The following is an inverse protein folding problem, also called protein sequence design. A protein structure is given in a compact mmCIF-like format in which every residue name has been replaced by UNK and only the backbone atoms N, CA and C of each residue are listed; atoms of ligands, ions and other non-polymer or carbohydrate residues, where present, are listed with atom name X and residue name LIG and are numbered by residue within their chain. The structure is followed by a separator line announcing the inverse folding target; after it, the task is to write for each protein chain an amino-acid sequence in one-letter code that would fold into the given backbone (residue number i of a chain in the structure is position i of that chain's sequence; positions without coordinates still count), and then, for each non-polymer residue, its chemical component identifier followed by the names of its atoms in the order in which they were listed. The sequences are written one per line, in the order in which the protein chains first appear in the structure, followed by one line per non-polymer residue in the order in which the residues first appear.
data_IF_207361970514
#
_entry.id   IF_207361970514
#
_cell.length_a   1.000
_cell.length_b   1.000
_cell.length_c   1.000
_cell.angle_alpha   90.00
_cell.angle_beta   90.00
_cell.angle_gamma   90.00
#
_symmetry.space_group_name_H-M   'P 1'
#
loop_
_entity.id
_entity.type
_entity.pdbx_description
1 polymer ?
#
# COMPACT_ATOMS: atom_id res chain seq x y z
N UNK A 1 13.67 3.83 8.97
CA UNK A 1 12.37 3.58 8.70
C UNK A 1 11.59 4.59 9.20
N UNK A 2 10.92 5.49 8.46
CA UNK A 2 10.82 6.67 9.14
C UNK A 2 8.97 6.88 9.22
N UNK A 3 8.54 5.25 9.12
CA UNK A 3 6.86 5.23 9.92
C UNK A 3 6.72 5.36 11.27
N UNK A 4 7.15 6.15 12.00
CA UNK A 4 7.78 5.81 13.64
C UNK A 4 7.24 7.44 13.73
N UNK A 5 8.30 7.81 13.06
CA UNK A 5 8.67 9.85 12.75
C UNK A 5 7.28 10.18 12.40
N UNK A 6 6.50 9.08 11.49
CA UNK A 6 5.13 9.84 10.88
C UNK A 6 4.10 10.21 12.16
N UNK A 7 4.12 8.75 12.42
CA UNK A 7 3.01 8.16 13.67
C UNK A 7 2.99 9.51 15.06
N UNK A 8 4.31 9.61 15.04
CA UNK A 8 4.63 10.64 16.28
C UNK A 8 4.43 12.01 15.74
N UNK A 9 4.62 12.23 14.57
CA UNK A 9 4.39 13.62 14.14
C UNK A 9 2.49 13.78 14.19
N UNK A 10 1.54 12.59 14.08
CA UNK A 10 0.30 13.08 13.95
C UNK A 10 -0.37 12.56 15.58
N UNK A 11 0.50 11.65 16.39
CA UNK A 11 0.43 12.02 17.53
C UNK A 11 0.63 13.47 18.29
N UNK A 12 1.62 14.35 17.72
CA UNK A 12 2.10 15.24 18.03
C UNK A 12 1.15 16.81 17.74
N UNK A 13 0.78 16.39 16.41
CA UNK A 13 -0.61 17.56 16.05
C UNK A 13 -1.32 16.93 16.69
N UNK A 14 -2.28 15.72 16.90
CA UNK A 14 -3.34 15.40 17.78
C UNK A 14 -3.72 16.11 19.35
N UNK A 15 -2.54 15.79 19.97
CA UNK A 15 -2.09 16.68 20.84
C UNK A 15 -2.07 18.18 21.31
N UNK A 16 -1.44 18.71 20.04
CA UNK A 16 -1.42 20.06 19.73
C UNK A 16 -2.09 20.56 18.97
N UNK A 17 -1.75 21.65 18.01
CA UNK A 17 -2.47 22.40 16.87
C UNK A 17 -3.89 21.84 16.14
N UNK A 18 -4.41 20.67 16.27
CA UNK A 18 -4.97 20.06 15.49
C UNK A 18 -6.53 20.01 16.85
N UNK A 19 -6.16 19.16 17.40
CA UNK A 19 -7.37 19.23 18.86
C UNK A 19 -8.09 20.17 18.52
N UNK A 20 -9.38 19.21 18.36
CA UNK A 20 -10.33 19.19 18.31
C UNK A 20 -11.27 20.20 19.72
N UNK A 21 -11.84 21.24 19.63
CA UNK A 21 -11.85 22.53 20.64
C UNK A 21 -13.36 22.16 21.23
N UNK A 22 -13.95 20.85 20.56
CA UNK A 22 -15.20 20.17 21.24
C UNK A 22 -15.24 18.96 21.93
N UNK A 23 -13.92 18.63 21.98
CA UNK A 23 -13.50 17.11 21.76
C UNK A 23 -13.57 16.42 23.55
N UNK A 24 -14.00 17.64 25.09
CA UNK A 24 -14.05 17.44 26.30
C UNK A 24 -13.07 16.68 27.07
N UNK A 25 -11.72 17.29 26.14
CA UNK A 25 -10.35 16.43 27.21
C UNK A 25 -9.82 15.51 26.36
N UNK A 26 -10.60 14.92 25.61
CA UNK A 26 -9.94 13.76 24.87
C UNK A 26 -9.03 13.87 23.53
N UNK A 27 -8.18 14.03 23.31
CA UNK A 27 -6.83 13.83 22.31
C UNK A 27 -7.75 13.09 20.51
N UNK A 28 -8.19 14.08 20.14
CA UNK A 28 -8.94 13.68 18.50
C UNK A 28 -8.67 15.04 18.10
N UNK A 29 -8.21 14.32 16.52
CA UNK A 29 -8.03 15.78 15.55
C UNK A 29 -9.43 15.86 15.09
N UNK A 30 -10.08 17.23 15.49
CA UNK A 30 -11.35 17.81 14.88
C UNK A 30 -11.61 16.99 13.26
N UNK A 31 -12.86 16.87 13.25
CA UNK A 31 -13.63 16.18 11.94
C UNK A 31 -12.72 17.65 11.09
N UNK A 32 -12.68 16.99 9.48
CA UNK A 32 -12.60 17.63 8.65
C UNK A 32 -13.77 18.76 8.34
N UNK A 33 -14.05 19.92 7.89
CA UNK A 33 -14.55 21.18 7.41
C UNK A 33 -15.70 19.79 5.77
N UNK A 34 -17.15 20.27 6.03
CA UNK A 34 -17.78 19.85 4.98
C UNK A 34 -17.12 19.51 3.18
N UNK A 35 -16.49 20.86 2.87
CA UNK A 35 -15.94 21.08 1.74
C UNK A 35 -15.07 19.80 1.91
N UNK A 36 -14.00 19.77 3.05
CA UNK A 36 -12.91 19.06 2.74
C UNK A 36 -13.19 17.66 2.65
N UNK A 37 -14.45 17.12 2.98
CA UNK A 37 -14.82 15.89 2.98
C UNK A 37 -15.33 15.75 1.52
N UNK A 38 -14.46 14.72 1.12
CA UNK A 38 -15.11 13.48 -0.32
C UNK A 38 -16.82 13.20 0.02
N UNK A 39 -17.17 13.91 -0.89
CA UNK A 39 -19.08 13.74 -1.42
C UNK A 39 -18.93 11.95 -1.44
N UNK A 40 -20.08 11.87 -0.91
CA UNK A 40 -20.57 10.31 -1.26
C UNK A 40 -21.77 10.38 -2.14
N UNK A 41 -21.38 10.27 -3.23
CA UNK A 41 -22.69 10.04 -4.29
C UNK A 41 -22.87 8.10 -3.75
N UNK A 42 -24.18 8.05 -2.95
CA UNK A 42 -24.29 6.53 -2.86
C UNK A 42 -23.80 5.85 -1.90
N UNK A 43 -23.10 6.39 -0.94
CA UNK A 43 -23.07 5.84 0.43
C UNK A 43 -21.57 5.08 0.18
N UNK A 44 -20.70 5.21 -0.53
CA UNK A 44 -19.50 4.62 -1.09
C UNK A 44 -18.12 5.97 -1.56
N UNK A 45 -16.87 6.28 -0.76
CA UNK A 45 -16.51 7.59 -0.53
C UNK A 45 -15.71 7.58 -2.52
N UNK A 46 -15.34 8.85 -3.06
CA UNK A 46 -14.92 8.50 -4.36
C UNK A 46 -13.43 7.82 -4.43
N UNK A 47 -12.98 7.61 -3.61
CA UNK A 47 -11.13 6.83 -4.09
C UNK A 47 -11.32 5.74 -4.62
N UNK A 48 -12.64 5.17 -4.43
CA UNK A 48 -12.45 4.02 -5.45
C UNK A 48 -12.50 3.96 -6.94
N UNK A 49 -13.16 4.97 -7.67
CA UNK A 49 -12.83 5.23 -8.71
C UNK A 49 -11.37 6.33 -9.26
N UNK A 50 -11.07 6.68 -8.15
CA UNK A 50 -9.43 7.18 -8.11
C UNK A 50 -8.94 6.07 -8.16
N UNK A 51 -8.89 5.30 -7.54
CA UNK A 51 -7.71 4.28 -7.66
C UNK A 51 -8.50 3.26 -8.92
N UNK A 52 -9.53 2.96 -9.10
CA UNK A 52 -9.98 2.12 -10.73
C UNK A 52 -9.26 3.42 -11.69
N UNK A 53 -9.29 4.19 -11.89
CA UNK A 53 -8.35 5.19 -12.60
C UNK A 53 -7.01 5.36 -12.60
N UNK A 54 -6.46 5.17 -11.40
CA UNK A 54 -5.08 5.30 -11.32
C UNK A 54 -4.28 3.61 -11.95
N UNK A 55 -5.19 2.55 -11.77
CA UNK A 55 -4.56 1.27 -11.84
C UNK A 55 -4.29 1.12 -13.89
N UNK A 56 -5.32 1.76 -14.54
CA UNK A 56 -5.20 1.81 -15.71
C UNK A 56 -3.85 2.86 -16.20
N UNK A 57 -4.14 3.95 -15.37
CA UNK A 57 -2.84 5.25 -15.76
C UNK A 57 -1.52 4.62 -15.61
N UNK A 58 -1.20 4.11 -14.49
CA UNK A 58 0.12 3.35 -13.90
C UNK A 58 0.19 2.52 -14.77
N UNK A 59 -0.56 0.97 -15.46
CA UNK A 59 -0.29 0.27 -16.43
C UNK A 59 0.31 0.57 -17.66
N UNK A 60 -0.55 2.01 -18.27
CA UNK A 60 -0.18 2.61 -19.41
C UNK A 60 1.35 3.43 -19.55
N UNK A 61 1.62 3.88 -18.10
CA UNK A 61 2.91 4.66 -17.87
C UNK A 61 3.96 3.85 -17.74
N UNK A 62 3.62 2.38 -17.69
CA UNK A 62 4.77 1.40 -17.17
C UNK A 62 4.99 0.99 -18.40
N UNK A 63 3.72 0.36 -19.28
CA UNK A 63 4.13 0.01 -20.46
C UNK A 63 4.36 0.30 -21.80
N UNK A 64 3.97 1.29 -22.00
CA UNK A 64 3.78 2.41 -22.94
C UNK A 64 4.64 3.84 -23.20
N UNK A 65 5.06 4.37 -21.55
CA UNK A 65 6.26 5.19 -22.15
C UNK A 65 7.82 5.12 -21.40
N UNK A 66 8.31 6.06 -22.34
CA UNK A 66 9.79 6.25 -22.10
C UNK A 66 10.29 5.75 -20.65
N UNK A 67 9.76 6.11 -19.57
CA UNK A 67 10.07 6.72 -18.30
C UNK A 67 9.92 5.32 -17.73
N UNK A 68 8.66 4.57 -18.13
CA UNK A 68 8.11 3.11 -17.38
C UNK A 68 9.39 2.04 -17.61
N UNK A 69 9.94 2.46 -19.24
CA UNK A 69 10.58 1.41 -19.67
C UNK A 69 12.21 1.49 -18.88
N UNK A 70 12.75 3.05 -19.05
CA UNK A 70 14.17 3.57 -18.16
C UNK A 70 13.46 2.68 -16.37
N UNK A 71 12.74 2.93 -15.98
CA UNK A 71 12.38 2.01 -14.94
C UNK A 71 12.75 0.82 -14.82
N UNK A 72 12.39 -0.22 -15.65
CA UNK A 72 11.94 -1.49 -15.53
C UNK A 72 13.43 -2.00 -15.97
N UNK A 73 14.43 -1.40 -16.88
CA UNK A 73 15.72 -1.55 -17.04
C UNK A 73 16.58 -1.41 -15.57
N UNK A 74 16.29 -0.20 -14.91
CA UNK A 74 17.02 0.22 -13.28
C UNK A 74 16.75 -0.94 -12.61
N UNK A 75 15.63 -1.75 -12.81
CA UNK A 75 14.69 -2.55 -11.81
C UNK A 75 15.81 -4.01 -12.14
N UNK A 76 15.86 -4.00 -13.14
CA UNK A 76 16.90 -5.30 -13.90
C UNK A 76 18.45 -5.05 -13.05
N UNK A 77 19.05 -4.35 -13.64
CA UNK A 77 20.38 -3.71 -13.32
C UNK A 77 20.76 -2.46 -13.63
N UNK A 78 21.53 -1.95 -12.54
CA UNK A 78 21.76 -0.68 -12.41
C UNK A 78 22.92 -0.28 -13.62
N UNK A 79 23.69 -1.49 -13.11
CA UNK A 79 25.31 -1.56 -14.29
C UNK A 79 24.71 -1.51 -15.78
N UNK A 80 22.92 -2.16 -16.61
CA UNK A 80 23.06 -2.27 -17.41
C UNK A 80 22.39 -0.80 -17.88
N UNK A 81 21.66 -0.01 -16.84
CA UNK A 81 21.03 1.36 -17.47
C UNK A 81 21.97 2.08 -17.76
N UNK A 82 23.16 1.99 -16.61
CA UNK A 82 24.47 2.73 -16.92
C UNK A 82 25.04 2.72 -18.29
N UNK A 83 25.30 1.31 -18.41
CA UNK A 83 26.01 1.05 -19.63
C UNK A 83 25.35 1.85 -21.16
N UNK A 84 23.80 1.75 -20.94
CA UNK A 84 22.23 2.40 -22.01
C UNK A 84 22.50 3.90 -21.83
N UNK A 85 23.54 4.42 -20.82
CA UNK A 85 23.70 5.53 -21.03
C UNK A 85 22.04 6.38 -20.19
N UNK A 86 22.03 5.48 -18.95
CA UNK A 86 20.73 6.29 -19.09
C UNK A 86 21.08 6.84 -17.30
N UNK A 87 20.72 7.78 -17.06
CA UNK A 87 20.92 8.66 -15.44
C UNK A 87 19.68 7.77 -14.38
N UNK A 88 20.77 6.70 -14.08
CA UNK A 88 20.11 6.07 -12.81
C UNK A 88 19.65 7.24 -11.80
N UNK A 89 20.48 8.27 -11.12
CA UNK A 89 20.15 8.55 -10.26
C UNK A 89 18.84 9.76 -10.27
N UNK A 90 18.71 9.79 -11.77
CA UNK A 90 17.41 10.94 -11.91
C UNK A 90 16.04 10.13 -12.19
N UNK A 91 16.21 8.85 -12.63
CA UNK A 91 15.55 7.68 -12.33
C UNK A 91 14.53 7.71 -10.95
N UNK A 92 15.37 7.07 -10.05
CA UNK A 92 15.46 6.83 -8.72
C UNK A 92 14.23 7.65 -8.25
N UNK A 93 15.17 9.05 -8.18
CA UNK A 93 14.88 10.22 -7.35
C UNK A 93 12.96 10.55 -8.26
N UNK A 94 12.93 10.61 -9.37
CA UNK A 94 11.93 10.61 -10.10
C UNK A 94 10.55 9.64 -9.93
N UNK A 95 11.41 8.11 -9.78
CA UNK A 95 10.03 7.24 -9.28
C UNK A 95 9.48 7.37 -8.32
N UNK A 96 10.55 7.42 -6.58
CA UNK A 96 10.06 7.59 -5.94
C UNK A 96 9.61 9.14 -5.75
N UNK A 97 9.82 10.16 -6.43
CA UNK A 97 8.49 11.35 -6.07
C UNK A 97 7.26 10.92 -6.78
N UNK A 98 7.01 9.43 -7.70
CA UNK A 98 5.33 9.93 -8.38
C UNK A 98 5.24 8.47 -7.43
N UNK A 99 6.16 7.53 -6.79
CA UNK A 99 5.60 6.97 -5.79
C UNK A 99 4.55 7.39 -4.58
N UNK A 100 5.54 8.31 -4.42
CA UNK A 100 5.21 9.27 -2.56
C UNK A 100 3.99 9.60 -2.71
N UNK A 101 3.98 10.32 -4.70
CA UNK A 101 2.95 11.32 -4.40
C UNK A 101 1.37 9.70 -4.93
N UNK A 102 1.60 9.01 -5.20
CA UNK A 102 0.51 7.76 -5.42
C UNK A 102 0.35 7.42 -3.85
N UNK A 103 1.05 7.24 -2.98
CA UNK A 103 0.88 6.81 -1.59
C UNK A 103 0.16 7.50 -0.85
N UNK A 104 0.73 9.05 -0.96
CA UNK A 104 0.40 10.51 -0.64
C UNK A 104 -1.57 10.69 -0.79
N UNK A 105 -1.72 10.46 -1.93
CA UNK A 105 -2.98 10.70 -2.83
C UNK A 105 -4.34 9.32 -1.92
N UNK A 106 -3.44 8.21 -1.70
CA UNK A 106 -4.42 7.06 -1.02
C UNK A 106 -4.29 7.38 0.23
N UNK A 107 -3.24 8.11 0.75
CA UNK A 107 -3.55 8.49 2.32
C UNK A 107 -4.44 9.69 2.65
N UNK A 108 -4.70 10.43 1.71
CA UNK A 108 -5.72 11.44 1.92
C UNK A 108 -7.19 11.12 1.03
N UNK A 109 -7.43 9.88 0.61
CA UNK A 109 -8.42 9.56 0.32
C UNK A 109 -8.93 8.51 1.20
N UNK A 110 -8.39 7.87 1.95
CA UNK A 110 -8.87 7.04 3.35
C UNK A 110 -9.01 8.34 4.28
N UNK A 111 -8.04 9.55 4.63
CA UNK A 111 -8.38 10.66 5.59
C UNK A 111 -9.78 11.57 5.46
N UNK A 112 -9.53 11.80 4.29
CA UNK A 112 -10.94 12.85 4.02
C UNK A 112 -12.21 11.58 3.37
N UNK A 113 -11.73 10.37 2.95
CA UNK A 113 -13.42 9.91 2.87
C UNK A 113 -13.83 8.98 3.78
N UNK A 114 -13.07 7.76 4.19
CA UNK A 114 -13.74 7.05 5.08
C UNK A 114 -13.42 7.53 6.89
N UNK A 115 -12.45 7.84 7.16
CA UNK A 115 -12.69 8.09 8.72
C UNK A 115 -12.49 10.05 8.94
N UNK A 116 -12.64 10.55 8.09
CA UNK A 116 -13.38 11.84 8.16
C UNK A 116 -12.61 12.63 9.25
N UNK A 117 -10.87 12.44 9.46
CA UNK A 117 -10.75 12.63 10.94
C UNK A 117 -9.13 12.23 10.02
N UNK A 118 -8.11 12.93 10.99
CA UNK A 118 -6.43 11.96 10.89
C UNK A 118 -6.58 11.24 12.04
N UNK A 119 -6.25 10.24 12.08
CA UNK A 119 -5.87 9.30 13.53
C UNK A 119 -4.70 8.81 13.01
N UNK A 120 -4.37 7.88 14.20
CA UNK A 120 -3.05 7.33 14.10
C UNK A 120 -3.15 5.78 13.84
N UNK A 121 -4.73 5.45 13.26
CA UNK A 121 -5.19 3.97 12.84
C UNK A 121 -5.43 4.13 10.69
N UNK A 122 -4.69 5.46 10.39
CA UNK A 122 -5.37 5.37 9.18
C UNK A 122 -4.00 4.87 8.20
N UNK A 123 -3.22 4.81 9.04
CA UNK A 123 -2.17 4.02 8.16
C UNK A 123 -2.26 2.37 8.37
N UNK A 124 -3.38 2.08 9.34
CA UNK A 124 -3.89 0.66 9.88
C UNK A 124 -3.12 -0.35 9.32
N UNK A 125 -1.70 -0.48 9.13
CA UNK A 125 -1.03 -1.71 8.72
C UNK A 125 -1.12 -1.59 7.13
N UNK A 126 -1.89 -0.71 6.91
CA UNK A 126 -2.25 -1.43 4.85
C UNK A 126 -1.26 -1.00 3.73
N UNK A 127 -0.18 -0.52 4.56
CA UNK A 127 1.01 -0.37 3.40
C UNK A 127 1.88 -1.79 3.48
N UNK A 128 1.71 -2.46 4.73
CA UNK A 128 2.59 -3.88 4.62
C UNK A 128 1.68 -4.80 4.18
N UNK A 129 0.39 -4.63 4.24
CA UNK A 129 -0.49 -5.61 3.47
C UNK A 129 -0.31 -5.23 2.03
N UNK A 130 -0.24 -4.12 1.38
CA UNK A 130 0.62 -4.07 0.18
C UNK A 130 1.29 -4.31 -0.54
N UNK A 131 2.85 -4.64 0.79
CA UNK A 131 3.99 -5.54 -0.01
C UNK A 131 3.34 -6.94 -0.45
N UNK A 132 2.42 -7.28 0.08
CA UNK A 132 2.13 -8.87 0.01
C UNK A 132 1.86 -8.89 -1.24
N UNK A 133 0.66 -8.14 -1.62
CA UNK A 133 -0.25 -7.84 -2.80
C UNK A 133 0.61 -7.82 -4.27
N UNK A 134 1.51 -6.43 -3.78
CA UNK A 134 2.55 -6.19 -4.90
C UNK A 134 3.53 -7.65 -5.45
N UNK A 135 3.59 -8.17 -4.11
CA UNK A 135 4.59 -9.39 -4.58
C UNK A 135 4.12 -10.65 -5.04
N UNK A 136 2.50 -10.89 -4.75
CA UNK A 136 1.76 -12.24 -4.99
C UNK A 136 1.26 -11.88 -6.53
N UNK A 137 0.97 -10.26 -6.92
CA UNK A 137 0.85 -10.07 -8.23
C UNK A 137 2.03 -9.83 -9.31
N UNK A 138 3.15 -10.60 -8.78
CA UNK A 138 4.49 -10.14 -9.43
C UNK A 138 5.05 -8.84 -10.37
N UNK A 139 4.70 -7.83 -9.24
CA UNK A 139 4.85 -6.20 -9.64
C UNK A 139 3.67 -6.33 -10.80
N UNK A 140 2.92 -6.67 -11.64
CA UNK A 140 1.99 -7.01 -12.68
C UNK A 140 0.73 -5.92 -12.52
N UNK A 141 0.71 -4.86 -12.77
CA UNK A 141 -0.32 -3.77 -12.88
C UNK A 141 -1.71 -4.40 -12.80
N UNK A 142 -2.29 -4.99 -13.75
CA UNK A 142 -4.05 -6.00 -13.78
C UNK A 142 -3.81 -6.77 -13.28
N UNK A 143 -2.36 -7.18 -11.88
CA UNK A 143 -2.93 -8.42 -11.32
C UNK A 143 -2.78 -7.91 -9.62
N UNK A 144 -2.69 -6.87 -9.45
CA UNK A 144 -2.50 -6.53 -8.25
C UNK A 144 -4.23 -6.41 -7.80
N UNK A 145 -5.08 -5.68 -8.96
CA UNK A 145 -6.49 -5.38 -8.69
C UNK A 145 -7.55 -6.40 -8.00
N UNK A 146 -7.02 -7.71 -8.78
CA UNK A 146 -7.55 -9.12 -8.38
C UNK A 146 -7.02 -9.17 -7.10
N UNK A 147 -5.55 -9.62 -6.55
CA UNK A 147 -5.28 -9.82 -5.57
C UNK A 147 -5.28 -8.67 -4.59
N UNK A 148 -5.26 -7.51 -4.53
CA UNK A 148 -6.21 -6.46 -3.80
C UNK A 148 -7.38 -6.57 -3.55
N UNK A 149 -8.63 -6.94 -4.46
CA UNK A 149 -9.81 -7.39 -3.76
C UNK A 149 -10.22 -8.65 -3.21
N UNK A 150 -9.17 -10.22 -3.11
CA UNK A 150 -9.34 -10.85 -2.37
C UNK A 150 -8.83 -10.99 -1.25
N UNK A 151 -7.34 -10.25 -0.91
CA UNK A 151 -7.08 -9.09 0.46
C UNK A 151 -7.97 -8.33 1.07
N UNK A 152 -8.75 -7.48 0.37
CA UNK A 152 -10.22 -6.57 0.82
C UNK A 152 -11.20 -7.39 1.55
N UNK A 153 -11.61 -8.57 0.80
CA UNK A 153 -12.63 -9.42 1.11
C UNK A 153 -12.64 -10.12 2.60
N UNK A 154 -10.70 -10.91 2.97
CA UNK A 154 -10.29 -11.40 3.90
C UNK A 154 -10.37 -10.09 5.19
N UNK A 155 -9.84 -9.14 5.10
CA UNK A 155 -9.34 -8.07 6.06
C UNK A 155 -11.43 -7.66 6.31
N UNK A 156 -12.00 -7.37 5.69
CA UNK A 156 -13.45 -6.88 6.07
C UNK A 156 -14.22 -8.16 6.38
N UNK A 157 -14.01 -9.13 5.51
CA UNK A 157 -15.00 -10.33 6.12
C UNK A 157 -14.41 -10.98 7.23
N UNK A 158 -12.92 -10.60 7.56
CA UNK A 158 -12.55 -10.99 8.97
C UNK A 158 -13.32 -10.19 10.27
N UNK A 159 -13.10 -8.78 9.73
CA UNK A 159 -13.43 -8.16 11.04
C UNK A 159 -15.13 -8.05 10.64
N UNK A 160 -16.12 -8.71 10.21
CA UNK A 160 -17.19 -9.08 10.30
C UNK A 160 -17.32 -10.10 11.11
N UNK A 161 -16.92 -11.02 10.99
CA UNK A 161 -16.43 -12.55 11.57
C UNK A 161 -16.25 -12.23 13.30
N UNK A 162 -15.10 -11.40 13.50
CA UNK A 162 -15.01 -10.51 14.92
C UNK A 162 -16.32 -10.01 15.24
N UNK A 163 -16.85 -8.99 14.57
CA UNK A 163 -18.27 -8.72 15.19
C UNK A 163 -19.49 -9.78 15.71
N UNK A 164 -19.82 -10.73 14.69
CA UNK A 164 -20.54 -11.77 15.18
C UNK A 164 -20.40 -12.67 16.25
N UNK A 165 -18.87 -13.37 15.48
CA UNK A 165 -18.45 -14.30 16.36
C UNK A 165 -17.61 -14.22 17.51
N UNK A 166 -16.85 -12.92 17.66
CA UNK A 166 -16.06 -12.83 18.72
C UNK A 166 -14.59 -13.19 18.51
N UNK A 167 -14.28 -13.78 17.83
CA UNK A 167 -12.83 -13.63 17.09
C UNK A 167 -11.83 -12.74 16.69
N UNK A 168 -11.10 -12.90 17.38
CA UNK A 168 -9.88 -11.92 17.16
C UNK A 168 -9.99 -11.17 15.75
N UNK A 169 -9.43 -10.26 15.65
CA UNK A 169 -8.91 -9.75 14.45
C UNK A 169 -7.83 -9.65 13.70
N UNK A 170 -6.77 -10.18 14.79
CA UNK A 170 -5.70 -10.95 14.40
C UNK A 170 -5.84 -11.88 13.72
N UNK A 171 -6.79 -12.91 13.57
CA UNK A 171 -6.84 -14.26 12.63
C UNK A 171 -6.99 -13.27 11.09
N UNK A 172 -7.51 -12.47 10.79
CA UNK A 172 -7.42 -12.10 9.53
C UNK A 172 -5.74 -11.83 8.93
N UNK A 173 -5.46 -11.08 9.89
CA UNK A 173 -3.86 -10.99 10.06
C UNK A 173 -2.90 -11.88 10.05
N UNK A 174 -2.79 -12.53 10.20
CA UNK A 174 -2.43 -14.34 10.90
C UNK A 174 -2.62 -14.91 9.17
N UNK A 175 -4.01 -15.35 9.05
CA UNK A 175 -3.96 -15.27 7.96
C UNK A 175 -3.30 -14.59 6.18
N UNK A 176 -3.30 -13.76 6.61
CA UNK A 176 -2.47 -12.55 5.64
C UNK A 176 -0.68 -12.81 5.40
N UNK A 177 -0.46 -13.24 6.98
CA UNK A 177 0.91 -13.93 6.96
C UNK A 177 1.27 -15.34 6.30
N UNK A 178 0.27 -15.98 6.95
CA UNK A 178 0.49 -17.76 6.37
C UNK A 178 0.68 -17.69 4.75
N UNK A 179 -0.27 -16.44 4.17
CA UNK A 179 -0.36 -16.67 2.34
C UNK A 179 1.17 -15.88 1.97
N UNK A 180 1.59 -14.79 2.73
CA UNK A 180 2.93 -14.42 2.46
C UNK A 180 3.99 -15.07 2.68
N UNK A 181 3.80 -15.90 3.81
CA UNK A 181 4.70 -16.79 3.94
C UNK A 181 5.18 -18.32 3.08
N UNK A 182 3.56 -18.48 2.82
CA UNK A 182 3.85 -19.95 1.60
C UNK A 182 4.14 -19.16 0.29
N UNK A 183 3.58 -17.96 0.08
CA UNK A 183 3.93 -17.34 -1.42
C UNK A 183 5.46 -17.13 -1.82
N UNK A 184 5.92 -16.52 -0.37
CA UNK A 184 7.81 -16.59 -0.63
C UNK A 184 8.49 -17.98 -0.47
N UNK A 185 8.03 -18.90 0.56
CA UNK A 185 8.75 -20.08 0.82
C UNK A 185 8.61 -20.86 -0.93
N UNK A 186 7.27 -20.69 -1.50
CA UNK A 186 7.33 -21.29 -2.74
C UNK A 186 7.73 -21.01 -4.05
N UNK A 187 7.80 -19.92 -3.95
CA UNK A 187 8.52 -18.87 -5.21
C UNK A 187 10.19 -19.35 -5.13
N UNK A 188 10.67 -19.20 -4.06
CA UNK A 188 12.45 -20.47 -3.89
C UNK A 188 12.26 -21.38 -4.33
N UNK A 189 11.29 -22.35 -4.40
CA UNK A 189 11.52 -23.41 -5.39
C UNK A 189 10.80 -23.48 -6.40
N UNK A 190 10.25 -22.46 -7.09
CA UNK A 190 10.22 -22.17 -8.40
C UNK A 190 11.24 -21.74 -9.24
N UNK A 191 11.74 -21.13 -8.96
CA UNK A 191 13.29 -20.36 -9.19
C UNK A 191 14.10 -21.15 -9.33
N UNK A 192 14.81 -21.72 -7.64
CA UNK A 192 15.20 -22.59 -7.96
C UNK A 192 15.48 -24.00 -8.04
N UNK A 193 16.29 -24.90 -8.68
CA UNK A 193 16.21 -26.46 -9.04
C UNK A 193 17.26 -26.89 -7.64
N UNK A 194 16.67 -27.72 -7.27
CA UNK A 194 17.43 -28.10 -5.53
C UNK A 194 17.91 -29.11 -6.34
N UNK A 195 19.77 -28.52 -6.47
CA UNK A 195 20.43 -29.96 -6.93
C UNK A 195 21.33 -30.65 -5.34
N UNK A 196 20.73 -31.48 -5.09
CA UNK A 196 21.56 -32.17 -4.17
C UNK A 196 22.81 -32.67 -4.68
N UNK A 197 24.51 -32.11 -4.25
CA UNK A 197 25.55 -32.26 -4.88
C UNK A 197 25.84 -33.85 -4.17
N UNK A 198 25.54 -34.66 -4.45
CA UNK A 198 26.17 -36.35 -3.96
C UNK A 198 27.92 -35.75 -3.96
N UNK A 199 28.09 -35.75 -2.53
CA UNK A 199 30.01 -35.90 -2.67
C UNK A 199 30.08 -37.29 -2.50
N UNK A 200 30.13 -37.41 -4.00
CA UNK A 200 30.95 -39.22 -4.56
C UNK A 200 32.56 -38.88 -3.40
N UNK A 201 32.82 -40.05 -3.09
CA UNK A 201 33.91 -40.71 -2.49
C UNK A 201 34.67 -41.39 -3.49
#
# INVERSE_FOLDING_TARGET
MANYIALYIVQFLREGLWKDPGAKGFPQIARFAANARLSLPLGVHFGWIIALLLIPAVYIYMRFTKQGYEIAVVGESEKTATYAGMNVRKIIMRTMFLSGGIAGLAGMLQASGADRTLTDTVAGGVGFTAIIVAWLANLSSPVILLVSLVFAILEKGGGYIQSMFQISASAADLLQGIILFFVLGFEFFIRYRVVIRNRGV
#
